data_IF_819557883561
#
_entry.id   IF_819557883561
#
_cell.length_a   1.000
_cell.length_b   1.000
_cell.length_c   1.000
_cell.angle_alpha   90.00
_cell.angle_beta   90.00
_cell.angle_gamma   90.00
#
_symmetry.space_group_name_H-M   'P 1'
#
loop_
_entity.id
_entity.type
_entity.pdbx_description
1 polymer ?
#
# COMPACT_ATOMS: atom_id res chain seq x y z
N UNK A 1 6.78 -3.26 -32.50
CA UNK A 1 5.21 -3.10 -32.36
C UNK A 1 4.99 -2.88 -30.62
N UNK A 2 4.03 -1.81 -30.58
CA UNK A 2 3.64 -1.25 -29.24
C UNK A 2 3.90 -2.30 -27.97
N UNK A 3 3.75 -1.19 -26.84
CA UNK A 3 3.76 -1.63 -25.69
C UNK A 3 2.21 -1.98 -24.67
N UNK A 4 1.83 -3.20 -25.07
CA UNK A 4 0.20 -2.98 -24.66
C UNK A 4 0.11 -3.48 -22.72
N UNK A 5 -0.80 -2.34 -22.67
CA UNK A 5 -1.37 -2.42 -20.85
C UNK A 5 -2.80 -2.95 -20.64
N UNK A 6 -2.51 -3.68 -19.61
CA UNK A 6 -3.69 -4.17 -18.81
C UNK A 6 -3.72 -4.30 -17.66
N UNK A 7 -5.32 -4.37 -18.08
CA UNK A 7 -6.08 -3.51 -16.43
C UNK A 7 -6.41 -4.84 -15.99
N UNK A 8 -6.72 -5.26 -14.09
CA UNK A 8 -6.98 -6.19 -13.95
C UNK A 8 -8.29 -5.75 -13.32
N UNK A 9 -9.17 -6.07 -13.64
CA UNK A 9 -11.08 -6.56 -13.00
C UNK A 9 -11.13 -7.75 -12.29
N UNK A 10 -11.79 -7.59 -11.56
CA UNK A 10 -12.29 -8.05 -10.15
C UNK A 10 -12.89 -9.63 -11.24
N UNK A 11 -14.15 -9.56 -12.03
CA UNK A 11 -14.91 -10.36 -12.59
C UNK A 11 -14.30 -10.99 -13.65
N UNK A 12 -13.30 -10.21 -14.46
CA UNK A 12 -12.58 -10.78 -15.89
C UNK A 12 -11.30 -10.80 -15.62
N UNK A 13 -10.74 -10.69 -14.61
CA UNK A 13 -9.37 -10.99 -14.45
C UNK A 13 -8.86 -10.00 -15.35
N UNK A 14 -7.54 -10.58 -15.84
CA UNK A 14 -6.38 -9.51 -17.33
C UNK A 14 -7.02 -8.85 -18.17
N UNK A 15 -7.70 -7.83 -18.26
CA UNK A 15 -8.15 -7.09 -19.68
C UNK A 15 -6.95 -6.34 -20.70
N UNK A 16 -7.06 -6.40 -21.89
CA UNK A 16 -6.21 -5.63 -22.32
C UNK A 16 -6.55 -4.72 -22.70
N UNK A 17 -6.22 -3.46 -22.61
CA UNK A 17 -6.93 -2.35 -23.19
C UNK A 17 -6.94 -2.16 -24.32
N UNK A 18 -7.40 -0.72 -24.88
CA UNK A 18 -7.12 -0.57 -26.05
C UNK A 18 -6.14 0.75 -26.09
N UNK A 19 -5.18 0.96 -24.87
CA UNK A 19 -4.05 1.90 -25.29
C UNK A 19 -3.20 1.38 -24.64
N UNK A 20 -1.95 1.82 -25.39
CA UNK A 20 -0.80 0.75 -25.64
C UNK A 20 0.53 2.44 -26.02
N UNK A 21 1.52 1.80 -25.26
CA UNK A 21 2.53 2.67 -25.68
C UNK A 21 3.52 2.70 -27.08
N UNK A 22 3.60 3.64 -27.98
CA UNK A 22 4.05 3.65 -29.84
C UNK A 22 5.50 2.52 -29.29
N UNK A 23 5.98 2.99 -28.80
CA UNK A 23 7.36 1.90 -28.42
C UNK A 23 8.04 1.50 -26.76
N UNK A 24 9.16 1.04 -26.84
CA UNK A 24 9.68 1.08 -25.65
C UNK A 24 10.21 2.04 -25.02
N UNK A 25 11.13 2.81 -26.14
CA UNK A 25 11.55 4.30 -25.49
C UNK A 25 10.25 5.12 -24.68
N UNK A 26 9.31 5.02 -25.29
CA UNK A 26 8.12 6.00 -24.14
C UNK A 26 7.52 5.34 -23.50
N UNK A 27 7.42 3.83 -23.23
CA UNK A 27 7.49 3.33 -22.12
C UNK A 27 8.76 3.48 -20.91
N UNK A 28 9.87 3.98 -21.39
CA UNK A 28 11.14 3.83 -20.45
C UNK A 28 11.02 5.40 -19.59
N UNK A 29 10.63 6.79 -20.81
CA UNK A 29 10.50 7.99 -20.81
C UNK A 29 9.24 8.28 -19.50
N UNK A 30 8.50 7.51 -19.74
CA UNK A 30 7.14 7.54 -19.29
C UNK A 30 7.91 7.21 -17.31
N UNK A 31 8.57 5.96 -17.31
CA UNK A 31 8.95 5.47 -15.61
C UNK A 31 9.83 5.81 -15.25
N UNK A 32 10.66 6.82 -15.97
CA UNK A 32 11.50 7.63 -15.50
C UNK A 32 11.00 8.89 -14.95
N UNK A 33 9.76 9.58 -15.52
CA UNK A 33 9.35 10.39 -15.10
C UNK A 33 8.21 10.29 -13.63
N UNK A 34 7.69 9.07 -13.58
CA UNK A 34 7.25 8.78 -12.76
C UNK A 34 7.87 8.33 -11.58
N UNK A 35 9.38 8.02 -11.98
CA UNK A 35 9.98 7.94 -10.53
C UNK A 35 10.28 9.36 -10.04
N UNK A 36 10.91 10.14 -10.91
CA UNK A 36 10.93 11.51 -10.64
C UNK A 36 9.97 12.44 -9.67
N UNK A 37 8.52 11.87 -10.11
CA UNK A 37 7.19 12.36 -9.40
C UNK A 37 7.17 11.74 -8.35
N UNK A 38 7.80 10.44 -7.98
CA UNK A 38 7.61 10.29 -6.52
C UNK A 38 8.73 10.57 -5.68
N UNK A 39 9.35 11.24 -6.43
CA UNK A 39 10.74 11.96 -5.34
C UNK A 39 11.91 10.81 -5.27
N UNK A 40 11.92 9.76 -6.11
CA UNK A 40 12.95 9.04 -6.70
C UNK A 40 13.85 8.43 -7.90
N UNK A 41 14.71 8.38 -8.00
CA UNK A 41 15.21 7.84 -9.03
C UNK A 41 15.24 6.49 -9.21
N UNK A 42 15.36 5.97 -10.79
CA UNK A 42 15.73 5.18 -11.67
C UNK A 42 16.70 4.74 -12.62
N UNK A 43 17.39 3.77 -12.37
CA UNK A 43 18.49 3.91 -13.40
C UNK A 43 19.04 2.57 -13.97
N UNK A 44 20.10 2.27 -14.73
CA UNK A 44 20.41 1.32 -15.37
C UNK A 44 20.82 0.12 -14.11
N UNK A 45 21.94 0.68 -13.39
CA UNK A 45 22.45 0.78 -12.34
C UNK A 45 21.33 -0.09 -10.74
N UNK A 46 20.36 0.89 -10.66
CA UNK A 46 19.56 0.33 -10.00
C UNK A 46 17.90 0.38 -10.81
N UNK A 47 17.93 -0.81 -11.16
CA UNK A 47 16.64 -0.78 -12.27
C UNK A 47 15.25 -1.36 -11.51
N UNK A 48 15.09 -1.48 -10.19
CA UNK A 48 14.07 -1.93 -9.26
C UNK A 48 13.72 -0.99 -8.90
N UNK A 49 12.59 -0.10 -9.19
CA UNK A 49 12.11 0.81 -8.03
C UNK A 49 10.34 0.35 -7.65
N UNK A 50 10.37 0.56 -6.02
CA UNK A 50 9.10 0.48 -5.53
C UNK A 50 8.43 2.03 -4.59
N UNK A 51 7.21 2.42 -5.32
CA UNK A 51 7.28 3.91 -4.95
C UNK A 51 5.50 4.06 -4.60
N UNK A 52 5.09 5.23 -4.00
CA UNK A 52 4.39 5.38 -3.81
C UNK A 52 3.95 6.80 -4.42
N UNK A 53 2.85 6.93 -5.07
CA UNK A 53 2.20 7.66 -5.83
C UNK A 53 1.36 8.80 -5.35
N UNK A 54 1.22 10.50 -5.14
CA UNK A 54 0.72 11.18 -4.75
C UNK A 54 -0.46 10.95 -4.38
N UNK A 55 -1.73 10.31 -5.04
CA UNK A 55 -2.99 9.56 -4.76
C UNK A 55 -2.90 8.52 -3.65
N UNK A 56 -1.44 7.88 -3.02
CA UNK A 56 -1.18 6.94 -2.16
C UNK A 56 -1.12 5.48 -2.88
N UNK A 57 -1.48 5.89 -4.13
CA UNK A 57 -1.50 4.07 -5.33
C UNK A 57 -0.16 3.84 -5.19
N UNK A 58 0.60 2.39 -4.92
CA UNK A 58 1.66 1.96 -4.96
C UNK A 58 2.14 1.42 -6.60
N UNK A 59 3.25 1.93 -7.02
CA UNK A 59 3.85 1.56 -8.40
C UNK A 59 4.87 1.12 -7.71
N UNK A 60 5.22 -0.51 -8.74
CA UNK A 60 6.69 -0.82 -9.08
C UNK A 60 6.96 -0.77 -10.20
N UNK A 61 8.20 -0.43 -10.37
CA UNK A 61 8.36 -0.29 -11.86
C UNK A 61 9.84 -0.75 -12.31
N UNK A 62 9.79 -1.72 -13.61
CA UNK A 62 11.54 -1.92 -13.67
C UNK A 62 11.61 -1.26 -14.72
N UNK A 63 13.06 -1.54 -14.79
CA UNK A 63 13.70 -0.49 -16.09
C UNK A 63 14.76 -1.50 -16.65
N UNK A 64 14.24 -1.37 -18.31
CA UNK A 64 15.42 -1.72 -19.17
C UNK A 64 15.30 -3.43 -19.16
N UNK A 65 16.13 -4.70 -20.29
CA UNK A 65 16.01 -5.66 -20.33
C UNK A 65 16.78 -6.56 -19.77
N UNK A 66 17.74 -6.21 -18.77
CA UNK A 66 17.81 -6.75 -18.03
C UNK A 66 17.59 -7.29 -16.52
N UNK A 67 16.29 -6.61 -16.55
CA UNK A 67 15.87 -7.33 -15.09
C UNK A 67 14.57 -7.96 -15.96
N UNK A 68 13.76 -7.47 -16.98
CA UNK A 68 12.96 -8.11 -17.89
C UNK A 68 13.31 -7.97 -18.88
N UNK A 69 13.16 -9.67 -19.42
CA UNK A 69 13.44 -9.81 -20.74
C UNK A 69 12.23 -9.16 -22.14
N UNK A 70 11.20 -8.55 -21.67
CA UNK A 70 10.29 -8.65 -22.68
C UNK A 70 10.49 -6.83 -22.72
N UNK A 71 11.54 -6.61 -21.37
CA UNK A 71 11.33 -4.85 -21.65
C UNK A 71 11.17 -4.16 -20.64
N UNK A 72 11.06 -2.44 -20.42
CA UNK A 72 10.86 -2.26 -19.05
C UNK A 72 9.13 -2.05 -18.53
N UNK A 73 8.95 -2.36 -17.33
CA UNK A 73 7.75 -2.88 -16.88
C UNK A 73 7.04 -1.52 -15.90
N UNK A 74 5.82 -1.08 -15.51
CA UNK A 74 5.37 -0.80 -14.36
C UNK A 74 4.04 -1.58 -13.73
N UNK A 75 4.09 -1.75 -12.92
CA UNK A 75 2.18 -2.15 -12.09
C UNK A 75 1.88 -1.14 -11.10
N UNK A 76 0.62 -0.86 -11.76
CA UNK A 76 0.12 0.59 -10.17
C UNK A 76 -0.90 -0.68 -9.38
N UNK A 77 -0.87 -0.24 -8.37
CA UNK A 77 -1.82 -1.00 -7.66
C UNK A 77 -2.71 0.24 -6.65
N UNK A 78 -3.80 0.46 -7.16
CA UNK A 78 -4.48 1.40 -6.98
C UNK A 78 -4.84 2.03 -5.38
N UNK A 79 -4.25 2.69 -4.89
CA UNK A 79 -5.36 3.04 -3.57
C UNK A 79 -6.89 3.28 -3.39
N UNK A 80 -7.28 2.90 -2.63
CA UNK A 80 -8.95 3.36 -2.63
C UNK A 80 -9.15 4.32 -1.75
N UNK A 81 -9.60 5.65 -1.96
CA UNK A 81 -9.82 6.79 -1.49
C UNK A 81 -11.22 6.25 -0.58
N UNK A 82 -12.26 6.10 -0.82
CA UNK A 82 -13.19 5.76 -0.19
C UNK A 82 -12.78 4.21 0.32
N UNK A 83 -12.97 3.48 1.78
CA UNK A 83 -12.59 2.27 2.16
C UNK A 83 -14.12 1.84 2.15
N UNK A 84 -14.10 0.54 2.58
CA UNK A 84 -15.14 0.05 2.30
C UNK A 84 -15.47 -0.06 4.01
N UNK A 85 -16.87 0.58 4.23
CA UNK A 85 -17.39 0.37 5.92
C UNK A 85 -18.12 -0.86 6.45
N UNK A 86 -18.22 -1.33 7.66
CA UNK A 86 -19.03 -2.35 7.76
C UNK A 86 -20.10 -2.65 7.56
N UNK A 87 -21.09 -1.57 7.11
CA UNK A 87 -22.21 -1.69 6.09
C UNK A 87 -22.24 -2.80 4.95
N UNK A 88 -21.21 -1.95 4.36
CA UNK A 88 -20.95 -2.66 2.95
C UNK A 88 -20.55 -3.76 3.21
N UNK A 89 -19.75 -4.67 4.32
CA UNK A 89 -19.23 -5.99 4.43
C UNK A 89 -20.79 -6.85 4.84
N UNK A 90 -21.67 -6.22 5.45
CA UNK A 90 -22.86 -6.57 5.54
C UNK A 90 -23.43 -6.67 4.61
N UNK A 91 -23.54 -6.22 3.69
CA UNK A 91 -24.33 -6.38 2.07
C UNK A 91 -23.62 -7.05 1.46
N UNK A 92 -22.21 -7.55 1.36
CA UNK A 92 -21.65 -8.75 0.70
C UNK A 92 -21.38 -9.60 1.03
N UNK A 93 -22.30 -9.76 2.76
CA UNK A 93 -22.56 -11.44 3.38
C UNK A 93 -21.04 -11.46 4.00
N UNK A 94 -19.87 -10.54 4.05
CA UNK A 94 -18.49 -11.13 4.70
C UNK A 94 -18.74 -11.44 5.82
N UNK A 95 -19.31 -10.79 7.05
CA UNK A 95 -19.74 -10.25 7.89
C UNK A 95 -21.51 -10.68 8.30
N UNK A 96 -22.12 -11.36 9.25
CA UNK A 96 -23.53 -11.09 9.90
C UNK A 96 -23.26 -9.96 10.53
N UNK A 97 -24.49 -9.45 10.99
CA UNK A 97 -24.94 -8.10 11.87
C UNK A 97 -24.31 -8.65 12.80
N UNK A 98 -24.88 -10.30 13.75
CA UNK A 98 -23.62 -10.54 15.35
C UNK A 98 -22.44 -10.49 15.27
N UNK A 99 -21.80 -10.50 14.15
CA UNK A 99 -20.47 -10.45 14.23
C UNK A 99 -20.08 -9.11 14.32
N UNK A 100 -20.65 -7.91 13.32
CA UNK A 100 -20.06 -6.63 13.34
C UNK A 100 -20.47 -5.92 14.88
N UNK A 101 -22.06 -6.50 15.33
CA UNK A 101 -21.98 -5.76 16.48
C UNK A 101 -21.08 -6.13 17.58
N UNK A 102 -20.38 -7.37 17.32
CA UNK A 102 -19.79 -8.13 18.41
C UNK A 102 -18.31 -7.37 18.27
N UNK A 103 -17.60 -7.07 16.88
CA UNK A 103 -16.64 -6.35 16.71
C UNK A 103 -16.97 -4.57 17.28
N UNK A 104 -17.97 -4.05 16.54
CA UNK A 104 -18.18 -2.74 17.77
C UNK A 104 -18.06 -2.79 19.11
N UNK A 105 -18.84 -3.98 20.11
CA UNK A 105 -18.63 -4.14 21.10
C UNK A 105 -17.08 -4.18 21.93
N UNK A 106 -16.34 -5.13 20.90
CA UNK A 106 -15.07 -5.37 21.15
C UNK A 106 -14.21 -4.29 21.31
N UNK A 107 -14.29 -3.30 20.17
CA UNK A 107 -13.36 -2.49 20.26
C UNK A 107 -13.71 -1.09 21.00
N UNK A 108 -14.66 -0.98 21.49
CA UNK A 108 -15.65 0.05 22.22
C UNK A 108 -15.17 -0.28 24.12
N UNK A 109 -14.87 -1.62 24.27
CA UNK A 109 -14.14 -1.75 25.30
C UNK A 109 -12.43 -2.24 25.41
N UNK A 110 -11.99 -1.72 24.33
CA UNK A 110 -10.70 -1.46 23.69
C UNK A 110 -10.34 -3.45 23.78
N UNK A 111 -10.78 -3.79 23.02
CA UNK A 111 -10.21 -5.45 22.98
C UNK A 111 -9.32 -5.64 21.53
N UNK A 112 -8.40 -6.01 21.93
CA UNK A 112 -7.34 -6.57 21.10
C UNK A 112 -8.17 -7.43 19.76
N UNK A 113 -7.93 -7.07 18.82
CA UNK A 113 -8.04 -7.73 17.49
C UNK A 113 -6.53 -8.41 16.75
N UNK A 114 -7.39 -9.44 16.44
CA UNK A 114 -6.14 -10.18 15.42
C UNK A 114 -6.73 -10.75 14.37
N UNK A 115 -6.55 -10.16 12.86
CA UNK A 115 -7.24 -10.64 11.53
C UNK A 115 -6.09 -11.13 10.84
N UNK A 116 -6.38 -12.43 10.72
CA UNK A 116 -5.25 -13.67 10.05
C UNK A 116 -6.20 -14.37 9.10
N UNK A 117 -5.41 -14.66 7.90
CA UNK A 117 -5.55 -15.39 6.95
C UNK A 117 -4.77 -15.28 5.30
N UNK A 118 -4.70 -15.68 4.58
CA UNK A 118 -4.11 -15.29 3.36
C UNK A 118 -3.72 -14.42 2.28
N UNK A 119 -3.54 -14.32 1.48
CA UNK A 119 -3.09 -12.80 0.63
C UNK A 119 -4.60 -12.92 -0.09
N UNK A 120 -4.57 -11.61 -0.12
CA UNK A 120 -6.20 -11.65 -1.08
C UNK A 120 -7.53 -11.57 0.17
N UNK A 121 -7.16 -12.18 1.10
CA UNK A 121 -8.61 -12.96 1.89
C UNK A 121 -9.12 -11.65 2.83
N UNK A 122 -8.94 -10.48 2.24
CA UNK A 122 -9.77 -9.08 3.13
C UNK A 122 -9.21 -8.88 4.77
N UNK A 123 -8.09 -9.30 4.65
CA UNK A 123 -7.13 -8.87 6.35
C UNK A 123 -7.77 -7.44 6.24
N UNK A 124 -7.11 -6.94 5.56
CA UNK A 124 -6.59 -5.29 5.67
C UNK A 124 -7.76 -4.83 5.69
N UNK A 125 -8.92 -4.87 4.18
CA UNK A 125 -10.54 -4.67 4.29
C UNK A 125 -11.05 -4.63 5.38
N UNK A 126 -11.60 -5.49 6.08
CA UNK A 126 -11.70 -5.91 7.59
C UNK A 126 -11.35 -5.35 8.56
N UNK A 127 -10.11 -5.07 8.72
CA UNK A 127 -9.39 -4.50 9.94
C UNK A 127 -9.59 -2.73 9.64
N UNK A 128 -9.65 -2.42 8.28
CA UNK A 128 -10.34 -0.89 7.93
C UNK A 128 -11.74 -0.23 8.32
N UNK A 129 -12.65 -1.57 8.25
CA UNK A 129 -13.97 -1.42 8.51
C UNK A 129 -14.30 -1.13 9.61
N UNK A 130 -13.69 -2.25 10.65
CA UNK A 130 -13.54 -2.32 12.06
C UNK A 130 -13.21 -1.12 12.60
N UNK A 131 -12.15 -0.76 12.18
CA UNK A 131 -12.03 1.01 12.97
C UNK A 131 -12.35 1.94 12.54
N UNK A 132 -13.56 1.83 12.00
CA UNK A 132 -14.59 3.43 11.94
C UNK A 132 -15.43 2.08 13.50
N UNK A 133 -15.17 1.63 14.05
CA UNK A 133 -15.67 1.87 15.56
C UNK A 133 -14.88 2.16 16.89
N UNK A 134 -13.73 2.76 16.63
CA UNK A 134 -13.03 3.40 17.29
C UNK A 134 -13.70 4.53 17.72
N UNK A 135 -13.47 4.69 18.97
CA UNK A 135 -13.99 6.08 19.51
C UNK A 135 -13.55 7.19 18.62
N UNK A 136 -14.22 8.53 18.40
CA UNK A 136 -13.51 9.38 17.65
C UNK A 136 -13.07 10.43 18.17
N UNK A 137 -12.82 10.24 19.33
CA UNK A 137 -11.78 11.14 20.39
C UNK A 137 -10.33 11.06 20.71
N UNK A 138 -10.63 9.18 20.10
CA UNK A 138 -9.11 8.20 20.23
C UNK A 138 -8.32 9.09 19.49
N UNK A 139 -6.85 9.02 19.89
CA UNK A 139 -5.32 8.79 18.97
C UNK A 139 -5.38 7.28 18.66
N UNK A 140 -4.85 7.31 16.96
CA UNK A 140 -4.67 6.50 16.54
C UNK A 140 -3.39 6.52 15.75
N UNK A 141 -2.72 5.41 16.15
CA UNK A 141 -1.36 5.18 15.06
C UNK A 141 -1.32 4.10 14.35
N UNK A 142 -1.41 3.97 12.91
CA UNK A 142 -0.92 2.47 12.04
C UNK A 142 0.32 2.76 11.58
N UNK A 143 0.64 1.87 11.88
CA UNK A 143 1.82 1.65 11.16
C UNK A 143 1.87 0.17 9.93
N UNK A 144 2.25 0.74 8.76
CA UNK A 144 2.33 -0.05 7.70
C UNK A 144 3.21 -0.40 6.56
N UNK A 145 3.94 -1.25 6.11
CA UNK A 145 4.78 -1.11 5.16
C UNK A 145 4.18 -0.16 4.05
N UNK A 146 2.83 -0.12 3.43
CA UNK A 146 2.23 0.36 2.21
C UNK A 146 0.91 0.97 2.75
N UNK A 147 1.04 2.31 2.70
CA UNK A 147 -0.41 2.92 3.16
C UNK A 147 -1.92 2.22 2.50
N UNK A 148 -2.89 1.15 3.08
CA UNK A 148 -3.85 0.85 2.87
C UNK A 148 -4.98 1.30 3.55
N UNK A 149 -4.91 1.52 4.96
CA UNK A 149 -5.71 2.37 5.55
C UNK A 149 -6.32 3.52 5.56
N UNK A 150 -7.15 4.13 5.32
CA UNK A 150 -8.00 5.39 5.44
C UNK A 150 -8.70 5.61 6.36
N UNK A 151 -8.45 6.33 7.79
CA UNK A 151 -9.79 6.48 8.67
C UNK A 151 -10.11 7.77 8.93
N UNK A 152 -11.22 8.12 8.97
CA UNK A 152 -11.80 9.57 9.23
C UNK A 152 -11.24 10.48 10.53
N UNK A 153 -10.72 9.52 11.37
CA UNK A 153 -10.23 10.17 12.90
C UNK A 153 -9.42 11.19 12.63
N UNK A 154 -9.82 12.60 13.60
CA UNK A 154 -9.28 13.76 13.33
C UNK A 154 -8.15 13.36 14.04
N UNK A 155 -7.15 12.77 15.11
CA UNK A 155 -5.89 12.27 15.61
C UNK A 155 -5.28 11.01 14.96
N UNK A 156 -5.15 10.69 13.91
CA UNK A 156 -5.03 9.54 13.37
C UNK A 156 -3.24 9.66 12.49
N UNK A 157 -2.32 9.36 13.17
CA UNK A 157 -1.38 9.28 12.60
C UNK A 157 -0.55 8.01 11.71
N UNK A 158 -0.81 8.47 10.52
CA UNK A 158 -0.40 6.78 9.57
C UNK A 158 0.95 7.23 9.18
N UNK A 159 1.75 6.29 10.25
CA UNK A 159 2.84 6.00 10.02
C UNK A 159 3.41 4.82 8.49
N UNK A 160 4.25 5.14 7.73
CA UNK A 160 4.35 3.90 6.88
C UNK A 160 6.36 3.90 6.80
N UNK A 161 6.53 2.71 6.35
CA UNK A 161 8.22 1.88 6.33
C UNK A 161 8.49 2.61 5.22
N UNK A 162 9.63 3.16 5.41
CA UNK A 162 10.71 3.90 4.17
C UNK A 162 12.09 2.71 4.01
N UNK A 163 11.72 2.92 2.54
CA UNK A 163 13.57 2.32 1.97
C UNK A 163 14.62 3.66 2.39
N UNK A 164 15.72 3.02 2.84
CA UNK A 164 16.82 4.15 2.68
C UNK A 164 17.25 4.25 1.64
N UNK A 165 18.10 5.57 1.02
CA UNK A 165 18.77 5.99 0.05
C UNK A 165 20.17 5.73 -0.15
N UNK A 166 20.77 4.80 -1.14
CA UNK A 166 21.57 4.23 -1.44
C UNK A 166 21.60 2.28 -1.49
N UNK A 167 21.90 2.38 -3.13
CA UNK A 167 21.89 0.67 -2.90
C UNK A 167 22.46 -0.25 -1.90
N UNK A 168 22.17 -1.49 -2.03
CA UNK A 168 22.47 -2.88 -0.69
C UNK A 168 23.43 -2.46 -0.50
N UNK A 169 23.47 -2.25 1.44
CA UNK A 169 24.12 -2.74 2.46
C UNK A 169 25.52 -1.70 2.47
N UNK A 170 25.56 -1.45 3.10
CA UNK A 170 26.77 -1.32 4.44
C UNK A 170 27.04 -2.82 4.86
N UNK A 171 28.39 -3.54 4.30
CA UNK A 171 28.90 -4.43 4.23
C UNK A 171 28.75 -5.31 5.69
N UNK A 172 28.44 -4.59 6.67
CA UNK A 172 28.10 -4.87 8.19
C UNK A 172 27.05 -4.70 9.04
N UNK A 173 25.75 -5.19 8.12
CA UNK A 173 24.70 -5.58 9.06
C UNK A 173 24.14 -4.18 9.07
N UNK A 174 24.23 -2.93 9.47
CA UNK A 174 23.50 -1.93 9.57
C UNK A 174 22.41 -1.09 8.82
N UNK A 175 21.30 -0.59 8.98
CA UNK A 175 20.22 0.06 8.10
C UNK A 175 21.12 0.93 7.22
N UNK A 176 20.36 1.15 5.87
CA UNK A 176 20.60 2.30 5.15
C UNK A 176 20.14 3.63 5.11
N UNK A 177 21.46 4.74 5.00
CA UNK A 177 20.68 5.91 5.20
C UNK A 177 19.37 6.46 5.28
N UNK A 178 18.68 6.75 6.02
CA UNK A 178 17.51 7.15 6.06
C UNK A 178 16.14 6.31 6.15
N UNK A 179 16.72 5.16 6.22
CA UNK A 179 15.38 3.61 5.77
C UNK A 179 14.81 4.00 7.87
N UNK A 180 13.37 3.61 7.64
CA UNK A 180 12.83 3.91 8.82
C UNK A 180 11.74 2.37 8.36
N UNK A 181 12.16 1.13 9.50
CA UNK A 181 11.55 0.23 9.02
C UNK A 181 10.08 -0.03 10.49
N UNK A 182 9.50 -1.08 10.68
CA UNK A 182 8.30 -1.22 11.44
C UNK A 182 8.41 -0.99 13.01
N UNK A 183 9.97 -1.80 13.20
CA UNK A 183 10.41 -1.32 14.65
C UNK A 183 10.36 -0.36 14.91
N UNK A 184 10.86 1.13 14.06
CA UNK A 184 11.24 2.17 14.54
C UNK A 184 10.10 2.86 14.72
N UNK A 185 8.95 2.72 14.39
CA UNK A 185 7.82 3.54 13.70
C UNK A 185 7.08 2.61 15.33
N UNK A 186 6.65 1.40 15.64
CA UNK A 186 6.75 1.17 16.57
C UNK A 186 7.29 2.07 18.03
N UNK A 187 8.75 1.86 18.03
CA UNK A 187 9.40 2.93 19.04
C UNK A 187 8.74 4.02 19.14
N UNK A 188 8.30 4.61 17.86
CA UNK A 188 7.67 6.12 18.00
C UNK A 188 6.73 5.91 18.51
N UNK A 189 5.59 5.00 17.96
CA UNK A 189 4.12 4.94 18.49
C UNK A 189 4.02 4.98 19.98
N UNK A 190 4.75 4.15 20.36
CA UNK A 190 4.70 3.67 21.98
C UNK A 190 5.14 5.24 22.68
N UNK A 191 6.00 6.00 21.68
CA UNK A 191 6.35 7.51 22.69
C UNK A 191 4.91 8.43 22.20
N UNK A 192 4.34 8.39 21.63
CA UNK A 192 3.03 9.18 20.73
C UNK A 192 1.68 9.00 21.82
N UNK A 193 2.21 7.55 22.38
CA UNK A 193 0.74 7.40 23.90
C UNK A 193 -0.47 7.23 22.85
N UNK A 194 -0.43 6.45 21.88
CA UNK A 194 -1.78 5.75 21.51
C UNK A 194 -3.35 4.96 22.52
N UNK A 195 -4.15 5.58 21.82
CA UNK A 195 -5.38 4.97 23.14
C UNK A 195 -6.29 3.44 22.64
#
# INVERSE_FOLDING_TARGET
>A
PGVEIFVYHRRFESLRTNVMWEDELELEQYIIRMAQRCGKHISIAEPLLDATLMDGSRIVMTLGREVSTKGSTFTIRRFRDEPFTPVDLLEFKTFSSMQIAFFWLAMQYGMSMLFVGGTASGKTTSLNACSLFLPWQHKIVSIEETRELNLPHPNWIPGCTRQGFGGEGSAHGGKAAGEVDMYDLLRAALRERPE
#
